data_IF_413790320158
#
_entry.id   IF_413790320158
#
_cell.length_a   1.000
_cell.length_b   1.000
_cell.length_c   1.000
_cell.angle_alpha   90.00
_cell.angle_beta   90.00
_cell.angle_gamma   90.00
#
_symmetry.space_group_name_H-M   'P 1'
#
loop_
_entity.id
_entity.type
_entity.pdbx_description
1 polymer ?
#
# COMPACT_ATOMS: atom_id res chain seq x y z
N UNK A 1 -5.92 -6.44 6.67
CA UNK A 1 -4.64 -6.63 6.01
C UNK A 1 -4.02 -5.07 5.68
N UNK A 2 -4.49 -3.94 5.67
CA UNK A 2 -3.69 -2.88 5.33
C UNK A 2 -3.43 -2.31 6.10
N UNK A 3 -3.87 -2.06 7.73
CA UNK A 3 -3.48 -1.95 8.90
C UNK A 3 -2.40 -2.67 9.41
N UNK A 4 -2.58 -4.07 9.16
CA UNK A 4 -1.03 -5.03 9.47
C UNK A 4 0.04 -4.82 9.03
N UNK A 5 -0.24 -3.91 7.51
CA UNK A 5 1.13 -3.73 6.40
C UNK A 5 1.33 -2.11 7.20
N UNK A 6 0.75 -1.23 7.75
CA UNK A 6 0.91 -0.18 8.35
C UNK A 6 1.54 -0.17 9.38
N UNK A 7 1.13 -1.17 10.82
CA UNK A 7 1.60 -1.09 12.00
C UNK A 7 2.78 -2.23 11.64
N UNK A 8 3.14 -2.89 10.76
CA UNK A 8 4.54 -3.78 10.42
C UNK A 8 5.54 -2.51 9.92
N UNK A 9 5.23 -1.49 10.36
CA UNK A 9 6.44 -0.60 10.13
C UNK A 9 7.07 -0.02 11.66
N UNK A 10 6.34 -0.51 12.74
CA UNK A 10 6.87 -0.79 14.23
C UNK A 10 7.71 -1.67 14.20
N UNK A 11 7.99 -2.82 13.46
CA UNK A 11 9.16 -4.01 13.72
C UNK A 11 10.30 -3.76 13.45
N UNK A 12 10.58 -2.68 12.61
CA UNK A 12 12.41 -2.65 12.96
C UNK A 12 12.47 -1.71 14.57
N UNK A 13 11.80 -1.08 14.59
CA UNK A 13 12.00 -0.33 16.05
C UNK A 13 12.02 -1.41 17.25
N UNK A 14 10.84 -2.53 17.35
CA UNK A 14 10.94 -3.52 17.88
C UNK A 14 12.43 -3.75 17.59
N UNK A 15 12.60 -4.93 17.07
CA UNK A 15 13.67 -5.26 16.66
C UNK A 15 15.08 -4.92 16.86
N UNK A 16 15.28 -3.47 17.78
CA UNK A 16 16.07 -3.10 18.46
C UNK A 16 16.51 -3.73 20.03
N UNK A 17 15.32 -4.26 20.19
CA UNK A 17 15.32 -4.75 21.52
C UNK A 17 15.95 -6.13 21.70
N UNK A 18 16.78 -6.05 22.75
CA UNK A 18 16.98 -7.77 23.23
C UNK A 18 15.19 -8.47 23.49
N UNK A 19 15.77 -9.93 22.44
CA UNK A 19 14.81 -10.85 22.74
C UNK A 19 14.22 -11.43 21.36
N UNK A 20 13.77 -12.99 21.28
CA UNK A 20 13.45 -13.41 20.43
C UNK A 20 11.87 -12.87 20.05
N UNK A 21 11.83 -12.69 18.98
CA UNK A 21 10.70 -11.90 18.55
C UNK A 21 9.92 -12.67 17.62
N UNK A 22 8.57 -12.76 17.79
CA UNK A 22 7.31 -13.67 16.96
C UNK A 22 6.73 -13.02 16.09
N UNK A 23 6.12 -13.03 15.12
CA UNK A 23 4.81 -12.24 14.37
C UNK A 23 3.68 -13.31 14.00
N UNK A 24 2.84 -13.48 14.58
CA UNK A 24 1.62 -14.07 13.69
C UNK A 24 0.94 -12.93 12.76
N UNK A 25 1.31 -13.03 11.66
CA UNK A 25 0.39 -12.29 10.63
C UNK A 25 -0.41 -12.99 9.35
N UNK A 26 -1.41 -12.11 8.58
CA UNK A 26 -1.97 -12.52 7.55
C UNK A 26 -1.12 -13.66 6.60
N UNK A 27 -1.41 -15.03 6.40
CA UNK A 27 -0.65 -15.91 5.33
C UNK A 27 -0.10 -15.38 4.00
N UNK A 28 -0.77 -14.46 3.54
CA UNK A 28 -0.45 -13.62 2.12
C UNK A 28 0.80 -12.29 2.60
N UNK A 29 1.21 -12.12 3.82
CA UNK A 29 1.70 -11.12 4.00
C UNK A 29 3.68 -11.86 4.48
N UNK A 30 3.26 -13.37 5.07
CA UNK A 30 4.44 -14.21 5.56
C UNK A 30 6.25 -14.27 4.67
N UNK A 31 5.73 -14.44 3.15
CA UNK A 31 6.90 -14.05 2.44
C UNK A 31 7.76 -13.32 2.49
N UNK A 32 6.18 -12.02 2.08
CA UNK A 32 7.26 -10.41 2.13
C UNK A 32 8.18 -10.05 3.54
N UNK A 33 6.88 -10.66 4.90
CA UNK A 33 7.75 -10.17 6.38
C UNK A 33 8.85 -10.91 6.39
N UNK A 34 8.86 -12.23 6.98
CA UNK A 34 10.08 -13.12 6.47
C UNK A 34 11.05 -12.63 5.94
N UNK A 35 11.21 -11.87 4.47
CA UNK A 35 12.19 -11.25 3.65
C UNK A 35 12.60 -10.00 4.22
N UNK A 36 11.96 -8.83 5.25
CA UNK A 36 11.72 -7.45 5.19
C UNK A 36 12.61 -7.62 6.50
N UNK A 37 11.52 -8.45 7.62
CA UNK A 37 12.48 -8.44 9.12
C UNK A 37 13.66 -9.16 9.40
N UNK A 38 14.43 -9.33 8.86
CA UNK A 38 15.77 -10.43 9.46
C UNK A 38 15.81 -10.36 11.41
N UNK A 39 15.35 -11.50 11.56
CA UNK A 39 15.73 -11.86 13.01
C UNK A 39 14.61 -12.18 14.09
N UNK A 40 13.18 -11.69 13.04
CA UNK A 40 11.56 -12.17 13.25
C UNK A 40 11.14 -13.36 12.86
N UNK A 41 10.68 -14.19 13.51
CA UNK A 41 10.19 -15.26 13.58
C UNK A 41 8.62 -14.69 13.36
N UNK A 42 8.56 -15.43 11.85
CA UNK A 42 6.94 -15.25 11.14
C UNK A 42 6.27 -16.15 10.86
N UNK A 43 5.12 -16.23 11.40
CA UNK A 43 4.00 -17.16 11.55
C UNK A 43 2.61 -17.11 10.82
N UNK A 44 2.89 -17.49 9.62
CA UNK A 44 1.15 -16.92 8.61
C UNK A 44 0.28 -17.82 9.43
N UNK A 45 -0.59 -16.84 9.96
CA UNK A 45 -2.09 -17.71 10.26
C UNK A 45 -3.02 -17.28 10.05
N UNK A 46 -4.05 -17.68 9.78
CA UNK A 46 -5.27 -17.34 9.82
C UNK A 46 -6.19 -16.35 10.72
N UNK A 47 -6.64 -15.46 10.59
CA UNK A 47 -7.20 -14.49 11.97
C UNK A 47 -7.99 -15.38 13.19
N UNK A 48 -8.42 -16.15 12.61
CA UNK A 48 -9.56 -17.33 13.38
C UNK A 48 -8.53 -18.01 14.45
N UNK A 49 -7.04 -18.70 13.70
CA UNK A 49 -6.88 -19.34 14.05
C UNK A 49 -4.73 -18.77 15.14
N UNK A 50 -5.30 -17.94 15.25
CA UNK A 50 -4.05 -16.91 15.90
C UNK A 50 -3.97 -17.03 17.40
N UNK A 51 -3.20 -17.96 17.75
CA UNK A 51 -2.79 -18.92 18.87
C UNK A 51 -2.14 -17.90 19.75
N UNK A 52 -3.10 -17.80 20.72
CA UNK A 52 -2.61 -16.71 22.24
C UNK A 52 -2.28 -17.45 23.91
N UNK A 53 -1.94 -19.28 23.16
CA UNK A 53 -1.61 -20.13 24.53
C UNK A 53 0.00 -20.37 24.31
N UNK A 54 0.31 -19.38 23.31
CA UNK A 54 1.94 -19.42 22.86
C UNK A 54 2.69 -19.15 24.75
N UNK A 55 3.73 -19.80 25.41
CA UNK A 55 4.08 -19.72 26.31
C UNK A 55 4.93 -18.14 25.84
N UNK A 56 5.09 -16.99 26.25
CA UNK A 56 5.61 -15.87 25.96
C UNK A 56 5.75 -15.16 26.91
N UNK A 57 6.99 -14.24 27.71
CA UNK A 57 7.00 -13.64 28.20
C UNK A 57 6.01 -12.00 28.20
N UNK A 58 5.76 -11.80 27.33
CA UNK A 58 5.07 -10.62 26.45
C UNK A 58 4.56 -10.58 24.97
N UNK A 59 3.28 -10.38 25.06
CA UNK A 59 2.29 -10.66 23.69
C UNK A 59 1.21 -9.35 23.96
N UNK A 60 1.74 -8.63 22.51
CA UNK A 60 0.86 -7.15 22.47
C UNK A 60 0.66 -7.51 20.80
N UNK A 61 -0.67 -6.85 20.63
CA UNK A 61 -1.29 -6.28 18.97
C UNK A 61 -0.57 -5.55 18.56
N UNK A 62 -0.37 -5.63 16.97
CA UNK A 62 0.84 -4.50 16.22
C UNK A 62 0.52 -3.17 16.72
N UNK A 63 -0.58 -3.17 16.54
CA UNK A 63 -1.41 -1.64 16.57
C UNK A 63 -1.17 -0.83 17.49
N UNK A 64 -0.85 -1.66 18.83
CA UNK A 64 -0.25 -0.75 20.14
C UNK A 64 1.07 -0.28 20.13
N UNK A 65 2.17 -1.03 19.31
CA UNK A 65 3.62 -0.61 19.37
C UNK A 65 3.84 1.22 19.26
N UNK A 66 3.12 1.50 18.15
CA UNK A 66 3.09 3.07 17.68
C UNK A 66 3.21 4.16 19.17
N UNK A 67 2.39 3.49 20.06
CA UNK A 67 2.11 4.46 21.67
C UNK A 67 3.94 4.16 22.56
N UNK A 68 4.61 3.29 21.60
CA UNK A 68 5.56 3.03 22.96
C UNK A 68 7.09 3.61 22.02
N UNK A 69 7.01 3.59 20.24
CA UNK A 69 8.25 3.63 19.63
C UNK A 69 7.79 5.15 19.24
N UNK A 70 6.17 5.62 19.12
CA UNK A 70 5.88 6.55 17.90
C UNK A 70 5.49 7.54 19.00
N UNK A 71 5.59 8.09 19.76
CA UNK A 71 4.79 9.14 21.24
C UNK A 71 4.53 10.37 20.08
N UNK A 72 5.62 11.15 19.52
CA UNK A 72 6.07 12.42 18.55
C UNK A 72 5.98 12.11 17.67
N UNK A 73 5.53 13.24 16.30
CA UNK A 73 5.99 13.11 15.27
C UNK A 73 7.34 12.65 14.47
N UNK A 74 8.26 13.35 15.65
CA UNK A 74 9.48 13.66 15.36
C UNK A 74 10.24 11.84 15.45
N UNK A 75 9.56 11.27 16.57
CA UNK A 75 9.57 9.79 16.72
C UNK A 75 9.32 8.94 15.31
N UNK A 76 8.55 9.23 14.26
CA UNK A 76 8.33 8.72 12.93
C UNK A 76 9.54 8.98 12.18
N UNK A 77 10.51 7.92 11.80
CA UNK A 77 11.43 7.63 11.10
C UNK A 77 10.93 7.93 9.32
N UNK A 78 12.36 8.41 8.91
CA UNK A 78 12.00 8.90 7.20
C UNK A 78 12.97 8.48 6.98
N UNK A 79 12.26 7.21 5.77
CA UNK A 79 12.82 6.27 4.96
C UNK A 79 11.93 6.14 3.93
N UNK A 80 12.53 5.58 2.96
CA UNK A 80 11.57 4.86 1.22
C UNK A 80 10.85 3.61 1.59
N UNK A 81 10.42 3.26 2.85
CA UNK A 81 9.31 1.99 3.29
C UNK A 81 10.65 1.43 3.92
N UNK A 82 9.65 0.18 4.43
CA UNK A 82 10.18 -0.99 5.41
C UNK A 82 9.58 -2.92 4.82
N UNK A 83 9.52 -2.62 3.53
CA UNK A 83 8.84 -3.79 3.31
C UNK A 83 10.04 -3.97 1.77
N UNK A 84 10.74 -5.38 1.67
CA UNK A 84 11.65 -5.79 0.56
C UNK A 84 10.66 -6.06 -0.58
N UNK A 85 10.75 -6.26 -1.51
CA UNK A 85 10.01 -6.97 -3.02
C UNK A 85 10.74 -7.56 -3.10
N UNK A 86 10.43 -8.77 -3.85
CA UNK A 86 11.88 -9.49 -4.34
C UNK A 86 11.95 -9.29 -5.99
N UNK A 87 13.24 -9.41 -6.09
CA UNK A 87 13.71 -8.61 -7.14
C UNK A 87 13.85 -9.69 -8.37
N UNK A 88 13.75 -10.71 -8.01
CA UNK A 88 13.32 -11.66 -9.44
C UNK A 88 11.69 -11.34 -9.77
N UNK A 89 11.05 -11.01 -9.03
CA UNK A 89 9.72 -10.89 -9.17
C UNK A 89 9.36 -9.16 -9.75
N UNK A 90 10.45 -8.92 -9.48
CA UNK A 90 10.33 -7.26 -9.86
C UNK A 90 10.73 -7.00 -11.30
N UNK A 91 11.77 -7.58 -11.33
CA UNK A 91 12.36 -7.93 -13.01
C UNK A 91 11.26 -8.22 -13.60
N UNK A 92 10.85 -9.53 -13.48
CA UNK A 92 9.34 -9.92 -14.60
C UNK A 92 8.25 -9.14 -14.63
N UNK A 93 7.94 -8.79 -13.69
CA UNK A 93 7.36 -7.53 -13.85
C UNK A 93 7.47 -6.04 -14.34
N UNK A 94 8.78 -5.61 -14.52
CA UNK A 94 8.97 -4.64 -15.34
C UNK A 94 8.98 -5.18 -16.94
N UNK A 95 9.55 -6.21 -17.29
CA UNK A 95 9.36 -6.74 -18.53
C UNK A 95 8.11 -6.80 -19.43
N UNK A 96 7.22 -7.43 -17.73
CA UNK A 96 5.59 -7.43 -18.55
C UNK A 96 5.37 -6.15 -18.64
N UNK A 97 5.54 -5.31 -18.06
CA UNK A 97 4.64 -3.35 -18.45
C UNK A 97 5.52 -3.01 -19.02
N UNK A 98 7.04 -3.27 -20.15
CA UNK A 98 7.39 -2.56 -20.98
C UNK A 98 6.58 -3.05 -22.40
N UNK A 99 5.57 -4.73 -22.30
CA UNK A 99 4.94 -5.12 -22.83
C UNK A 99 3.76 -4.60 -23.56
N UNK A 100 3.36 -3.39 -22.27
CA UNK A 100 2.00 -2.82 -22.22
C UNK A 100 2.05 -1.58 -23.40
N UNK A 101 3.35 -1.28 -23.93
CA UNK A 101 3.74 0.11 -24.90
C UNK A 101 4.55 1.17 -24.17
N UNK A 102 5.11 1.91 -24.96
CA UNK A 102 6.02 2.96 -24.51
C UNK A 102 5.17 4.00 -23.28
N UNK A 103 6.02 4.18 -22.24
CA UNK A 103 5.84 5.43 -21.80
C UNK A 103 5.69 5.46 -19.85
N UNK A 104 4.93 5.36 -19.00
CA UNK A 104 5.12 5.94 -18.01
C UNK A 104 3.78 4.72 -17.56
N UNK A 105 4.16 4.03 -16.70
CA UNK A 105 3.11 2.99 -16.36
C UNK A 105 2.60 3.38 -14.69
N UNK A 106 1.58 3.93 -14.76
CA UNK A 106 0.90 4.31 -13.94
C UNK A 106 -0.03 3.20 -13.14
N UNK A 107 -0.12 2.33 -12.20
CA UNK A 107 -1.15 1.87 -11.20
C UNK A 107 -1.73 2.47 -11.07
N UNK A 108 -3.43 2.17 -11.24
CA UNK A 108 -4.19 2.65 -10.44
C UNK A 108 -5.55 2.43 -9.57
N UNK A 109 -5.92 2.11 -8.46
CA UNK A 109 -6.83 1.73 -7.50
C UNK A 109 -7.38 3.15 -7.32
N UNK A 110 -8.90 2.91 -7.65
CA UNK A 110 -9.66 4.11 -7.85
C UNK A 110 -10.90 3.67 -6.73
N UNK A 111 -11.27 2.57 -5.89
CA UNK A 111 -12.09 2.43 -4.98
C UNK A 111 -11.61 1.23 -4.18
N UNK A 112 -12.25 1.24 -3.11
CA UNK A 112 -12.77 -0.14 -1.99
C UNK A 112 -13.70 -0.81 -2.32
N UNK A 113 -12.74 -2.53 -1.95
CA UNK A 113 -14.04 -3.49 -2.05
C UNK A 113 -14.81 -3.46 -1.18
N UNK A 114 -15.22 -2.09 -0.18
CA UNK A 114 -15.98 -2.09 0.99
C UNK A 114 -17.10 -2.09 0.28
N UNK A 115 -18.87 -3.08 1.12
CA UNK A 115 -19.88 -2.95 0.45
C UNK A 115 -20.62 -1.20 0.67
N UNK A 116 -21.04 -1.19 -0.11
CA UNK A 116 -21.47 0.77 -0.54
C UNK A 116 -22.05 0.95 0.56
N UNK A 117 -23.30 0.13 0.89
CA UNK A 117 -23.69 0.94 2.46
C UNK A 117 -22.98 1.52 3.88
N UNK A 118 -21.66 0.22 3.72
CA UNK A 118 -20.51 0.31 4.90
C UNK A 118 -20.03 1.76 4.25
N UNK A 119 -19.68 2.05 2.91
CA UNK A 119 -18.95 3.04 2.55
C UNK A 119 -19.32 4.95 2.89
N UNK A 120 -21.02 4.26 3.05
CA UNK A 120 -21.96 5.86 3.06
C UNK A 120 -20.94 6.15 5.09
N UNK A 121 -21.25 4.96 5.97
CA UNK A 121 -20.46 5.85 6.91
C UNK A 121 -19.34 5.89 7.72
N UNK A 122 -18.49 5.35 6.22
CA UNK A 122 -17.07 5.33 6.77
C UNK A 122 -16.57 6.58 6.11
N UNK A 123 -15.62 7.61 6.56
CA UNK A 123 -15.42 8.74 5.17
C UNK A 123 -14.52 7.89 4.15
N UNK A 124 -13.98 6.70 4.18
CA UNK A 124 -13.32 6.01 2.79
C UNK A 124 -13.71 6.76 1.48
N UNK A 125 -12.70 7.37 0.67
CA UNK A 125 -12.69 7.65 -0.20
C UNK A 125 -13.29 7.04 -1.56
N UNK A 126 -14.50 7.32 -1.87
CA UNK A 126 -15.29 6.82 -2.97
C UNK A 126 -15.07 7.75 -3.95
N UNK A 127 -14.24 7.24 -5.01
CA UNK A 127 -13.59 7.64 -6.01
C UNK A 127 -14.60 6.66 -7.31
N UNK A 128 -14.77 7.17 -8.40
CA UNK A 128 -15.52 6.21 -9.65
C UNK A 128 -14.14 6.49 -10.76
N UNK A 129 -13.97 5.75 -11.42
CA UNK A 129 -13.01 5.75 -12.49
C UNK A 129 -13.06 7.30 -13.03
N UNK A 130 -14.02 7.55 -13.19
CA UNK A 130 -14.33 9.07 -14.22
C UNK A 130 -13.38 10.34 -13.59
N UNK A 131 -13.28 10.29 -12.59
CA UNK A 131 -12.41 11.42 -11.47
C UNK A 131 -11.20 11.45 -11.95
N UNK A 132 -10.75 9.84 -12.84
CA UNK A 132 -9.58 9.52 -13.27
C UNK A 132 -9.53 10.51 -14.79
N UNK A 133 -10.41 10.43 -16.13
CA UNK A 133 -10.28 10.58 -17.09
C UNK A 133 -9.64 11.67 -17.35
N UNK A 134 -9.21 12.75 -16.91
CA UNK A 134 -7.71 13.52 -17.12
C UNK A 134 -6.20 12.79 -17.13
N UNK A 135 -6.03 11.67 -15.93
CA UNK A 135 -4.82 11.13 -16.84
C UNK A 135 -4.78 9.97 -17.99
N UNK A 136 -6.16 9.74 -18.18
CA UNK A 136 -6.05 8.67 -19.60
C UNK A 136 -5.51 9.69 -20.73
N UNK A 137 -5.14 10.71 -20.57
CA UNK A 137 -5.63 11.97 -21.30
C UNK A 137 -3.75 12.99 -21.82
N UNK A 138 -3.23 12.02 -21.13
CA UNK A 138 -1.65 12.45 -20.69
C UNK A 138 -0.74 11.69 -21.67
N UNK A 139 -0.53 12.46 -22.84
CA UNK A 139 0.88 11.74 -23.54
C UNK A 139 1.51 10.77 -23.12
N UNK A 140 1.66 9.52 -23.38
CA UNK A 140 2.90 8.69 -22.77
C UNK A 140 2.71 8.58 -21.25
N UNK A 141 1.34 8.18 -21.38
CA UNK A 141 0.83 7.36 -19.87
C UNK A 141 -0.02 6.20 -19.94
N UNK A 142 0.28 5.30 -19.33
CA UNK A 142 -0.28 3.91 -19.54
C UNK A 142 -0.74 3.30 -17.78
N UNK A 143 -2.54 3.62 -18.31
CA UNK A 143 -2.83 3.11 -16.63
C UNK A 143 -3.08 1.61 -16.71
N UNK A 144 -2.21 1.27 -15.32
CA UNK A 144 -2.59 -0.40 -15.02
C UNK A 144 -3.55 0.07 -14.13
N UNK A 145 -4.63 -1.00 -14.06
CA UNK A 145 -5.89 -1.47 -13.09
C UNK A 145 -4.78 -1.95 -11.82
N UNK A 146 -5.02 -1.46 -10.55
CA UNK A 146 -5.04 -2.54 -9.67
C UNK A 146 -6.29 -2.43 -8.57
N UNK A 147 -7.16 -2.54 -9.19
CA UNK A 147 -8.27 -3.09 -8.39
C UNK A 147 -8.17 -4.68 -8.22
N UNK A 148 -8.77 -4.71 -6.95
CA UNK A 148 -8.81 -6.25 -6.80
C UNK A 148 -10.73 -6.78 -6.34
N UNK A 149 -11.32 -5.89 -7.01
CA UNK A 149 -12.70 -6.11 -7.33
C UNK A 149 -13.01 -6.54 -8.95
N UNK A 150 -13.91 -6.82 -9.74
CA UNK A 150 -14.14 -6.92 -10.80
C UNK A 150 -14.53 -5.67 -11.42
N UNK A 151 -13.97 -4.88 -12.38
CA UNK A 151 -14.30 -3.80 -12.81
C UNK A 151 -14.57 -3.85 -14.22
N UNK A 152 -15.06 -4.74 -14.47
CA UNK A 152 -15.35 -5.14 -16.33
C UNK A 152 -16.12 -4.16 -16.98
N UNK A 153 -17.28 -3.51 -16.19
CA UNK A 153 -18.04 -2.84 -16.26
C UNK A 153 -17.24 -1.52 -16.76
N UNK A 154 -17.48 -0.72 -15.59
CA UNK A 154 -16.51 0.34 -15.45
C UNK A 154 -15.51 0.28 -16.51
N UNK A 155 -14.54 -0.80 -16.93
CA UNK A 155 -13.48 -0.48 -17.99
C UNK A 155 -13.88 -0.16 -19.51
N UNK A 156 -15.20 -1.01 -19.47
CA UNK A 156 -16.11 -0.87 -20.47
C UNK A 156 -16.63 0.49 -20.68
N UNK A 157 -17.60 1.06 -19.72
CA UNK A 157 -17.62 2.58 -19.63
C UNK A 157 -16.56 3.59 -20.03
N UNK A 158 -15.31 3.50 -19.74
CA UNK A 158 -14.01 4.51 -19.50
C UNK A 158 -13.91 4.20 -21.42
N UNK A 159 -13.55 3.01 -21.83
CA UNK A 159 -13.50 2.95 -23.25
C UNK A 159 -14.23 3.60 -24.00
N UNK A 160 -16.05 3.23 -23.86
CA UNK A 160 -16.76 4.34 -24.48
C UNK A 160 -17.07 5.25 -24.33
N UNK A 161 -16.92 6.10 -23.34
CA UNK A 161 -16.56 7.63 -23.25
C UNK A 161 -15.24 8.48 -23.65
N UNK A 162 -14.31 7.76 -23.36
CA UNK A 162 -12.89 8.27 -23.68
C UNK A 162 -12.40 8.06 -24.93
N UNK A 163 -12.61 6.85 -25.03
CA UNK A 163 -11.57 6.38 -26.30
C UNK A 163 -10.80 5.70 -25.50
N UNK A 164 -10.11 5.71 -24.46
CA UNK A 164 -8.95 5.22 -23.56
C UNK A 164 -9.02 3.89 -23.19
N UNK A 165 -7.65 3.50 -22.91
CA UNK A 165 -8.10 1.88 -22.06
C UNK A 165 -7.10 1.97 -20.91
N UNK A 166 -7.84 1.12 -20.05
CA UNK A 166 -7.09 0.95 -18.53
C UNK A 166 -6.52 -0.74 -18.66
N UNK A 167 -5.14 -0.64 -18.94
CA UNK A 167 -4.35 -2.00 -18.84
C UNK A 167 -5.34 -2.68 -17.65
N UNK A 168 -5.29 -4.21 -17.76
CA UNK A 168 -5.33 -5.06 -16.64
C UNK A 168 -4.21 -6.46 -16.87
N UNK A 169 -3.48 -5.88 -15.75
CA UNK A 169 -2.51 -7.32 -16.07
C UNK A 169 -2.61 -8.08 -15.31
N UNK A 170 -2.19 -9.42 -16.22
CA UNK A 170 -2.80 -10.92 -16.35
C UNK A 170 -1.37 -11.47 -15.08
N UNK A 171 -2.17 -12.37 -14.78
CA UNK A 171 -1.05 -13.12 -13.70
C UNK A 171 -0.48 -13.22 -12.45
N UNK A 172 -1.63 -12.13 -11.79
CA UNK A 172 -1.72 -11.57 -10.24
C UNK A 172 -3.41 -11.61 -9.97
N UNK A 173 -3.58 -12.26 -8.65
CA UNK A 173 -4.56 -11.64 -7.93
C UNK A 173 -4.00 -10.98 -6.70
N UNK A 174 -4.51 -9.29 -7.79
CA UNK A 174 -4.71 -8.41 -6.43
C UNK A 174 -5.37 -8.43 -4.86
N UNK A 175 -5.51 -9.56 -4.82
CA UNK A 175 -6.49 -10.00 -3.17
C UNK A 175 -5.36 -10.46 -2.61
N UNK A 176 -5.15 -11.45 -3.07
CA UNK A 176 -4.10 -12.65 -2.70
C UNK A 176 -2.99 -12.63 -2.48
N UNK A 177 -2.20 -12.82 -3.62
CA UNK A 177 -0.93 -12.68 -4.08
C UNK A 177 0.05 -11.41 -3.78
N UNK A 178 -0.52 -11.21 -2.59
CA UNK A 178 0.71 -9.60 -1.60
C UNK A 178 2.05 -9.45 -2.30
N UNK A 179 2.80 -10.87 -1.98
CA UNK A 179 4.00 -10.49 -2.58
C UNK A 179 4.49 -10.12 -4.13
N UNK A 180 3.79 -10.51 -4.94
CA UNK A 180 3.88 -9.91 -6.51
C UNK A 180 3.03 -8.59 -6.00
N UNK A 181 2.28 -8.12 -5.91
CA UNK A 181 1.60 -6.82 -5.98
C UNK A 181 2.57 -6.30 -4.92
N UNK A 182 3.46 -6.27 -4.20
CA UNK A 182 4.74 -5.73 -3.54
C UNK A 182 5.66 -5.08 -4.98
N UNK A 183 6.12 -6.19 -5.67
CA UNK A 183 7.11 -6.33 -6.66
C UNK A 183 6.49 -5.41 -7.89
N UNK A 184 5.16 -5.50 -7.80
CA UNK A 184 4.42 -4.88 -8.97
C UNK A 184 4.75 -3.31 -9.00
N UNK A 185 4.25 -2.84 -7.48
CA UNK A 185 4.52 -1.60 -7.11
C UNK A 185 6.07 -1.08 -7.28
N UNK A 186 7.09 -2.03 -7.05
CA UNK A 186 8.28 -1.31 -7.60
C UNK A 186 8.70 -1.36 -8.59
N UNK A 187 7.81 -2.11 -9.75
CA UNK A 187 8.20 -1.83 -10.94
C UNK A 187 7.44 -1.01 -11.69
N UNK A 188 6.57 -0.28 -11.23
CA UNK A 188 5.68 0.99 -11.53
C UNK A 188 6.38 2.02 -11.87
N UNK A 189 6.58 2.85 -12.26
CA UNK A 189 6.54 4.30 -12.40
C UNK A 189 6.04 5.13 -11.31
N UNK A 190 4.92 4.65 -10.56
CA UNK A 190 4.02 5.32 -9.97
C UNK A 190 2.57 4.70 -9.64
N UNK A 191 2.48 4.92 -8.43
CA UNK A 191 1.40 4.08 -8.15
C UNK A 191 0.17 5.66 -7.52
N UNK A 192 -1.34 5.16 -8.08
CA UNK A 192 -2.05 6.21 -7.67
C UNK A 192 -3.34 5.55 -6.94
N UNK A 193 -3.29 5.24 -5.72
CA UNK A 193 -4.57 5.26 -4.64
C UNK A 193 -5.34 5.83 -3.90
N UNK A 194 -6.54 5.43 -3.79
CA UNK A 194 -7.26 5.81 -2.74
C UNK A 194 -7.32 4.63 -1.28
N UNK A 195 -7.49 5.32 -0.07
CA UNK A 195 -7.27 4.62 1.11
C UNK A 195 -7.96 3.47 1.17
N UNK A 196 -6.89 2.05 0.71
CA UNK A 196 -7.15 0.76 0.57
C UNK A 196 -5.70 0.11 0.97
N UNK A 197 -5.84 -1.28 1.09
CA UNK A 197 -4.63 -2.02 1.31
C UNK A 197 -3.60 -1.76 -0.16
N UNK A 198 -3.68 -1.68 -1.30
CA UNK A 198 -2.89 -1.07 -2.37
C UNK A 198 -1.93 -0.03 -2.02
N UNK A 199 -2.84 0.98 -1.38
CA UNK A 199 -1.72 1.70 -0.80
C UNK A 199 -1.39 1.63 0.28
N UNK A 200 -1.40 1.13 0.83
CA UNK A 200 -0.78 0.48 2.70
C UNK A 200 0.83 -0.31 1.88
N UNK A 201 0.29 -1.30 0.97
CA UNK A 201 1.39 -1.91 0.27
C UNK A 201 2.49 -0.91 -0.66
N UNK A 202 2.54 0.40 -1.50
CA UNK A 202 2.97 1.11 -1.94
C UNK A 202 3.48 2.13 -1.40
N UNK A 203 2.75 2.08 -0.50
CA UNK A 203 3.85 2.93 0.80
C UNK A 203 4.88 2.06 1.57
N UNK A 204 4.32 1.00 2.24
CA UNK A 204 5.33 0.03 2.98
C UNK A 204 6.59 -0.37 1.98
N UNK A 205 6.21 -0.50 0.44
CA UNK A 205 7.57 -1.54 0.13
C UNK A 205 8.56 -0.23 -0.34
N UNK A 206 9.83 -0.35 -0.71
CA UNK A 206 11.27 0.40 -1.05
C UNK A 206 11.10 0.42 -1.94
N UNK A 207 11.44 1.59 -2.37
CA UNK A 207 11.26 1.74 -4.27
C UNK A 207 10.16 2.25 -4.82
N UNK A 208 8.72 2.06 -4.46
CA UNK A 208 7.79 2.14 -4.97
C UNK A 208 7.66 3.49 -4.90
N UNK A 209 7.27 4.55 -5.91
CA UNK A 209 6.45 5.60 -5.72
C UNK A 209 4.98 5.57 -5.44
N UNK A 210 4.46 6.84 -4.60
CA UNK A 210 2.70 6.30 -4.30
C UNK A 210 2.65 7.99 -4.14
N UNK A 211 1.21 8.22 -4.92
CA UNK A 211 0.19 9.10 -4.16
C UNK A 211 -0.74 8.39 -3.73
N UNK A 212 -1.02 9.54 -2.73
CA UNK A 212 -2.39 9.12 -1.85
C UNK A 212 -3.58 9.72 -2.11
N UNK A 213 -4.74 9.40 -2.37
CA UNK A 213 -5.69 10.30 -2.38
C UNK A 213 -6.07 9.86 -1.07
N UNK A 214 -6.38 11.10 -0.11
CA UNK A 214 -6.21 10.96 1.23
C UNK A 214 -8.16 10.66 1.49
N UNK A 215 -8.90 10.00 2.06
CA UNK A 215 -10.06 10.62 2.46
C UNK A 215 -9.95 11.63 3.45
N UNK A 216 -11.20 12.64 3.17
CA UNK A 216 -11.17 13.88 3.99
C UNK A 216 -10.41 13.54 5.80
N UNK A 217 -10.50 12.68 6.18
CA UNK A 217 -9.73 12.75 7.24
C UNK A 217 -8.94 11.27 7.75
N UNK A 218 -7.56 11.41 7.55
CA UNK A 218 -6.54 10.66 8.53
C UNK A 218 -5.02 11.49 8.42
N UNK A 219 -5.17 11.62 10.11
CA UNK A 219 -3.69 12.30 10.01
C UNK A 219 -2.10 10.93 10.12
N UNK A 220 -2.96 9.67 9.55
CA UNK A 220 -1.86 9.08 9.74
C UNK A 220 -0.90 8.67 8.75
N UNK A 221 -1.80 8.67 7.57
CA UNK A 221 -1.31 8.52 6.22
C UNK A 221 0.26 9.32 5.74
N UNK A 222 0.26 10.78 6.43
CA UNK A 222 0.84 11.76 6.51
C UNK A 222 2.27 11.50 7.10
N UNK A 223 2.36 10.69 7.87
CA UNK A 223 3.35 10.40 8.54
C UNK A 223 3.98 9.15 8.56
N UNK A 224 3.48 8.06 7.18
CA UNK A 224 4.28 6.87 6.98
C UNK A 224 5.63 6.88 5.94
N UNK A 225 4.75 8.02 5.22
CA UNK A 225 6.27 8.25 3.72
C UNK A 225 6.33 9.75 3.90
N UNK A 226 7.32 10.13 4.36
CA UNK A 226 8.36 11.43 4.42
C UNK A 226 8.94 11.78 2.54
N UNK A 227 8.82 13.00 2.28
CA UNK A 227 9.14 13.92 2.75
C UNK A 227 7.50 15.14 2.14
N UNK A 228 6.70 15.59 3.07
CA UNK A 228 6.27 17.01 3.34
C UNK A 228 7.39 17.30 2.97
N UNK A 229 8.18 18.39 2.15
CA UNK A 229 8.66 19.54 1.93
C UNK A 229 8.47 20.44 3.33
N UNK A 230 9.63 20.75 3.88
CA UNK A 230 9.51 21.55 4.74
C UNK A 230 8.83 23.26 4.74
N UNK A 231 8.99 23.41 3.59
CA UNK A 231 8.42 25.38 2.81
C UNK A 231 7.40 25.23 3.02
N UNK A 232 6.31 24.36 2.65
CA UNK A 232 4.70 24.18 2.40
C UNK A 232 3.57 24.92 3.74
N UNK A 233 4.66 24.68 4.94
CA UNK A 233 3.85 24.91 6.46
C UNK A 233 4.22 26.69 6.47
N UNK A 234 5.18 27.13 6.41
CA UNK A 234 5.43 28.51 6.78
C UNK A 234 4.90 29.64 5.70
N UNK A 235 4.21 28.90 4.75
CA UNK A 235 3.25 29.97 4.31
C UNK A 235 1.95 30.42 4.98
N UNK A 236 1.34 29.39 5.38
CA UNK A 236 -0.11 29.79 6.28
C UNK A 236 0.08 30.74 7.25
N UNK A 237 0.73 31.16 7.75
CA UNK A 237 1.40 31.38 9.53
C UNK A 237 1.61 32.70 9.26
N UNK A 238 1.95 33.78 8.22
CA UNK A 238 2.18 35.05 8.19
C UNK A 238 1.07 35.83 7.77
N UNK A 239 -0.60 34.93 7.32
CA UNK A 239 -1.75 36.21 7.49
C UNK A 239 -2.57 36.03 8.14
N UNK A 240 -2.15 35.90 9.15
CA UNK A 240 -3.41 36.22 10.53
C UNK A 240 -2.98 37.28 11.38
#
# INVERSE_FOLDING_TARGET
>A
LGDEIMFASTIPDLSKEDGDITLQCDPRLADIYQRSFPGVTILGVERKDIDRSMENDYENAIGDFPRFYRRTLDDFPIRDGYLNADSQKVAVWKEKLDQCGEGLKIGLCWSSGMAAKIRKHQLTSISTVSHFYPLLNIPEVIIISLQYTDVTEELKIVKEETGKEIVVIDGINMKNDQDELAALMVALDLTISVHTAVLQMAAAVKGANVWAIPAFISPFHRLMKSPVPKDIDNKKRSDK
#
